data_IF_541093487780
#
_entry.id   IF_541093487780
#
_cell.length_a   1.000
_cell.length_b   1.000
_cell.length_c   1.000
_cell.angle_alpha   90.00
_cell.angle_beta   90.00
_cell.angle_gamma   90.00
#
_symmetry.space_group_name_H-M   'P 1'
#
loop_
_entity.id
_entity.type
_entity.pdbx_description
1 polymer ?
#
# COMPACT_ATOMS: atom_id res chain seq x y z
N UNK A 1 -7.13 4.10 -15.00
CA UNK A 1 -7.09 4.80 -16.17
C UNK A 1 -6.13 5.46 -16.74
N UNK A 2 -5.24 6.67 -16.39
CA UNK A 2 -4.52 7.69 -17.45
C UNK A 2 -2.95 6.49 -17.71
N UNK A 3 -2.77 5.63 -16.91
CA UNK A 3 -1.75 4.47 -17.51
C UNK A 3 -1.83 3.74 -18.26
N UNK A 4 -3.53 3.23 -18.65
CA UNK A 4 -3.41 2.26 -19.53
C UNK A 4 -4.12 3.33 -20.87
N UNK A 5 -4.43 4.43 -20.92
CA UNK A 5 -4.54 5.44 -21.67
C UNK A 5 -3.12 5.62 -22.78
N UNK A 6 -2.07 6.18 -21.94
CA UNK A 6 -1.36 6.78 -22.13
C UNK A 6 -0.67 4.90 -22.65
N UNK A 7 -0.61 4.07 -22.47
CA UNK A 7 0.41 2.58 -22.67
C UNK A 7 -0.34 2.68 -24.15
N UNK A 8 -1.81 2.76 -23.95
CA UNK A 8 -2.59 2.87 -25.72
C UNK A 8 -2.24 3.62 -26.65
N UNK A 9 -1.80 5.37 -26.84
CA UNK A 9 -1.18 6.15 -27.00
C UNK A 9 0.20 5.44 -27.23
N UNK A 10 0.78 5.17 -26.68
CA UNK A 10 2.67 5.21 -26.76
C UNK A 10 2.44 4.04 -27.76
N UNK A 11 2.10 2.93 -27.43
CA UNK A 11 1.70 1.58 -28.33
C UNK A 11 1.28 1.83 -29.38
N UNK A 12 0.47 2.94 -29.64
CA UNK A 12 -0.18 3.05 -31.34
C UNK A 12 0.82 4.38 -32.06
N UNK A 13 1.84 5.10 -30.87
CA UNK A 13 2.76 6.23 -31.93
C UNK A 13 3.61 5.25 -32.73
N UNK A 14 4.01 4.20 -32.14
CA UNK A 14 4.65 2.85 -32.99
C UNK A 14 4.49 2.19 -34.09
N UNK A 15 3.06 2.38 -34.12
CA UNK A 15 2.45 1.23 -35.42
C UNK A 15 1.27 0.31 -34.62
N UNK A 16 1.03 0.25 -33.25
CA UNK A 16 0.41 -1.06 -32.86
C UNK A 16 -1.17 -0.27 -33.27
N UNK A 17 -2.28 -1.05 -33.90
CA UNK A 17 -3.24 -0.47 -33.88
C UNK A 17 -4.23 -0.67 -32.88
N UNK A 18 -5.21 0.43 -32.69
CA UNK A 18 -5.92 0.64 -31.03
C UNK A 18 -6.83 -0.22 -30.64
N UNK A 19 -7.20 -1.60 -31.57
CA UNK A 19 -7.96 -2.46 -31.04
C UNK A 19 -7.15 -3.40 -30.80
N UNK A 20 -5.94 -4.00 -31.28
CA UNK A 20 -4.81 -4.83 -30.99
C UNK A 20 -4.36 -4.34 -29.17
N UNK A 21 -4.18 -2.93 -29.12
CA UNK A 21 -3.89 -1.98 -27.65
C UNK A 21 -4.69 -2.20 -26.64
N UNK A 22 -6.21 -2.08 -26.98
CA UNK A 22 -7.41 -2.17 -26.40
C UNK A 22 -7.38 -3.68 -25.62
N UNK A 23 -7.38 -5.11 -26.57
CA UNK A 23 -7.04 -6.29 -26.64
C UNK A 23 -6.41 -6.75 -25.58
N UNK A 24 -5.22 -6.30 -25.53
CA UNK A 24 -3.86 -6.60 -25.32
C UNK A 24 -4.02 -5.85 -23.51
N UNK A 25 -4.83 -4.76 -23.20
CA UNK A 25 -5.00 -4.14 -22.24
C UNK A 25 -6.20 -4.79 -20.98
N UNK A 26 -7.35 -5.21 -22.27
CA UNK A 26 -8.45 -6.63 -21.31
C UNK A 26 -8.31 -7.93 -20.93
N UNK A 27 -7.11 -8.36 -21.93
CA UNK A 27 -6.21 -9.52 -21.14
C UNK A 27 -5.26 -8.86 -19.90
N UNK A 28 -4.89 -7.66 -19.84
CA UNK A 28 -3.87 -7.29 -18.97
C UNK A 28 -4.12 -7.93 -17.21
N UNK A 29 -3.44 -8.83 -16.55
CA UNK A 29 -3.47 -9.08 -15.07
C UNK A 29 -3.17 -8.38 -13.79
N UNK A 30 -2.73 -7.35 -14.30
CA UNK A 30 -2.26 -5.99 -13.32
C UNK A 30 -0.75 -6.39 -13.37
N UNK A 31 -0.30 -5.63 -12.61
CA UNK A 31 1.51 -5.92 -12.05
C UNK A 31 1.29 -6.22 -10.29
N UNK A 32 2.12 -7.61 -10.57
CA UNK A 32 2.58 -7.45 -8.93
C UNK A 32 2.95 -6.95 -7.74
N UNK A 33 2.23 -7.45 -6.77
CA UNK A 33 2.03 -6.31 -5.75
C UNK A 33 1.61 -5.13 -5.97
N UNK A 34 0.15 -4.90 -6.75
CA UNK A 34 -0.61 -4.03 -6.73
C UNK A 34 -2.05 -4.33 -6.45
N UNK A 35 -2.20 -3.60 -4.81
CA UNK A 35 -3.44 -4.68 -4.28
C UNK A 35 -3.70 -5.94 -4.87
N UNK A 36 -2.74 -6.87 -4.56
CA UNK A 36 -2.44 -8.22 -4.84
C UNK A 36 -3.10 -9.09 -3.32
N UNK A 37 -4.06 -9.51 -3.43
CA UNK A 37 -4.94 -10.00 -2.57
C UNK A 37 -3.58 -11.75 -2.00
N UNK A 38 -3.43 -11.56 -1.11
CA UNK A 38 -2.19 -12.40 -0.39
C UNK A 38 -3.17 -13.60 0.12
N UNK A 39 -3.95 -13.19 0.87
CA UNK A 39 -4.95 -13.69 1.98
C UNK A 39 -6.67 -13.08 2.01
N UNK A 40 -7.02 -14.12 2.29
CA UNK A 40 -8.79 -13.78 2.13
C UNK A 40 -9.30 -14.51 2.91
N UNK A 41 -10.40 -14.17 4.06
CA UNK A 41 -11.55 -14.94 4.50
C UNK A 41 -12.82 -14.41 4.41
N UNK A 42 -13.46 -15.03 5.08
CA UNK A 42 -14.72 -13.86 5.50
C UNK A 42 -15.33 -12.63 5.73
N UNK A 43 -13.52 -11.93 6.95
CA UNK A 43 -13.98 -10.86 7.73
C UNK A 43 -12.30 -10.01 7.18
N UNK A 44 -11.30 -11.33 6.86
CA UNK A 44 -10.14 -10.14 6.20
C UNK A 44 -9.76 -10.49 5.16
N UNK A 45 -9.35 -9.65 4.43
CA UNK A 45 -8.61 -9.00 2.69
C UNK A 45 -7.28 -8.86 3.62
N UNK A 46 -6.14 -9.09 3.56
CA UNK A 46 -4.62 -9.25 3.31
C UNK A 46 -4.33 -8.46 2.07
N UNK A 47 -4.02 -7.42 1.50
CA UNK A 47 -3.47 -6.84 0.07
C UNK A 47 -1.84 -6.42 0.73
N UNK A 48 -0.98 -7.19 -0.72
CA UNK A 48 0.48 -6.55 -1.36
C UNK A 48 0.27 -5.37 -2.19
N UNK A 49 1.02 -4.28 -1.46
CA UNK A 49 1.16 -3.23 -2.43
C UNK A 49 2.40 -2.56 -2.07
N UNK A 50 3.30 -2.54 -3.61
CA UNK A 50 4.34 -1.52 -3.51
C UNK A 50 4.58 -0.53 -3.61
N UNK A 51 3.54 0.29 -3.09
CA UNK A 51 3.50 1.66 -2.66
C UNK A 51 4.21 1.66 -1.55
N UNK A 52 5.42 2.71 -1.38
CA UNK A 52 6.03 3.58 -0.26
C UNK A 52 6.27 5.27 -0.74
N UNK A 53 5.34 5.38 -1.85
CA UNK A 53 5.80 7.27 -1.65
C UNK A 53 4.51 7.87 -1.32
N UNK A 54 3.94 8.55 -0.75
CA UNK A 54 2.62 9.62 -0.64
C UNK A 54 2.26 9.74 -1.61
N UNK A 55 2.15 10.18 -2.58
CA UNK A 55 1.06 10.20 -4.14
C UNK A 55 0.50 8.56 -4.54
N UNK A 56 1.90 7.46 -3.84
CA UNK A 56 1.13 6.24 -4.63
C UNK A 56 0.66 5.54 -3.24
N UNK A 57 0.69 5.66 -2.27
CA UNK A 57 0.10 5.63 -1.24
C UNK A 57 -1.44 5.77 -1.01
N UNK A 58 -1.50 7.31 -1.07
CA UNK A 58 -2.67 8.14 -1.47
C UNK A 58 -3.58 7.52 -2.44
N UNK A 59 -3.15 6.97 -3.68
CA UNK A 59 -3.73 6.11 -4.95
C UNK A 59 -4.17 4.49 -4.58
N UNK A 60 -3.48 4.28 -3.98
CA UNK A 60 -3.51 2.89 -3.61
C UNK A 60 -4.83 2.97 -2.37
N UNK A 61 -5.04 3.97 -1.43
CA UNK A 61 -6.02 3.79 -0.38
C UNK A 61 -7.06 4.39 -0.61
N UNK A 62 -7.19 5.18 -2.05
CA UNK A 62 -8.23 5.69 -2.56
C UNK A 62 -8.95 4.75 -3.40
N UNK A 63 -8.20 3.98 -3.91
CA UNK A 63 -8.61 2.68 -4.47
C UNK A 63 -9.10 1.72 -3.96
N UNK A 64 -8.34 1.44 -3.10
CA UNK A 64 -8.77 0.50 -1.72
C UNK A 64 -10.77 0.86 -1.23
N UNK A 65 -10.71 2.68 -0.97
CA UNK A 65 -11.96 2.85 0.08
C UNK A 65 -12.76 3.07 -1.16
N UNK A 66 -12.77 3.14 -2.66
CA UNK A 66 -13.59 3.17 -3.47
C UNK A 66 -14.28 1.78 -4.01
N UNK A 67 -13.27 0.75 -3.60
CA UNK A 67 -13.37 -0.96 -4.00
C UNK A 67 -14.67 -1.31 -2.73
N UNK A 68 -14.02 -0.88 -1.36
CA UNK A 68 -14.79 -1.50 -0.16
C UNK A 68 -15.37 -0.36 0.74
N UNK A 69 -15.79 0.87 0.25
CA UNK A 69 -17.32 1.35 1.30
C UNK A 69 -16.93 2.08 2.09
N UNK A 70 -17.24 1.74 3.20
CA UNK A 70 -16.94 2.25 4.45
C UNK A 70 -16.56 1.05 5.47
N UNK A 71 -16.36 -0.19 4.78
CA UNK A 71 -15.39 -1.13 5.66
C UNK A 71 -14.22 -0.64 6.21
N UNK A 72 -13.64 -1.51 7.42
CA UNK A 72 -12.31 -0.57 7.87
C UNK A 72 -11.50 -1.00 7.03
N UNK A 73 -9.96 0.06 6.76
CA UNK A 73 -9.43 -0.10 6.11
C UNK A 73 -8.05 -0.37 7.19
N UNK A 74 -6.86 -1.05 6.70
CA UNK A 74 -5.33 -0.77 7.92
C UNK A 74 -4.80 -0.40 7.13
N UNK A 75 -4.23 0.35 7.06
CA UNK A 75 -2.62 0.66 6.45
C UNK A 75 -0.83 -0.13 7.19
N UNK A 76 -0.53 -0.25 6.65
CA UNK A 76 0.60 -1.16 7.41
C UNK A 76 1.65 -0.54 6.62
N UNK A 77 2.60 0.37 6.63
CA UNK A 77 3.50 0.49 6.05
C UNK A 77 5.25 0.67 6.46
N UNK A 78 5.81 0.64 5.54
CA UNK A 78 7.62 0.49 5.81
C UNK A 78 8.02 1.59 5.35
N UNK A 79 8.57 2.80 5.85
CA UNK A 79 9.11 3.99 5.13
C UNK A 79 10.93 3.70 4.84
N UNK A 80 11.07 2.65 4.05
CA UNK A 80 12.31 2.34 3.39
C UNK A 80 13.04 3.66 2.67
N UNK A 81 12.92 3.97 1.91
CA UNK A 81 12.88 5.08 0.67
C UNK A 81 13.84 6.14 1.12
N UNK A 82 15.25 6.76 0.94
CA UNK A 82 15.67 7.73 0.78
C UNK A 82 15.36 8.90 0.89
N UNK A 83 14.42 9.35 -0.10
CA UNK A 83 13.26 10.07 0.02
C UNK A 83 12.29 10.34 0.93
N UNK A 84 11.72 9.46 1.81
CA UNK A 84 10.88 9.12 2.58
C UNK A 84 11.61 9.46 3.79
N UNK A 85 12.82 9.03 4.08
CA UNK A 85 13.55 8.92 5.42
C UNK A 85 14.03 10.41 5.26
N UNK A 86 14.65 11.09 4.72
CA UNK A 86 14.59 12.38 4.29
C UNK A 86 13.58 13.57 4.99
N UNK A 87 12.40 13.07 4.85
CA UNK A 87 11.31 13.87 5.31
C UNK A 87 11.02 15.39 4.16
N UNK A 88 11.38 14.82 3.25
CA UNK A 88 10.71 15.71 2.21
C UNK A 88 8.92 15.96 2.08
N UNK A 89 8.50 14.76 2.55
CA UNK A 89 7.09 14.69 1.95
C UNK A 89 6.11 14.69 3.37
N UNK A 90 6.68 14.98 4.58
CA UNK A 90 6.10 14.48 5.64
C UNK A 90 4.78 15.41 5.61
N UNK A 91 4.28 16.11 5.33
CA UNK A 91 2.92 16.92 5.08
C UNK A 91 2.13 15.54 4.36
N UNK A 92 2.44 15.34 3.15
CA UNK A 92 1.71 14.88 2.23
C UNK A 92 1.60 13.44 2.57
N UNK A 93 2.50 12.31 3.74
CA UNK A 93 2.26 11.28 4.07
C UNK A 93 1.24 10.90 4.84
N UNK A 94 0.87 12.35 5.79
CA UNK A 94 -0.38 12.33 6.88
C UNK A 94 -1.63 12.71 5.69
N UNK A 95 -1.35 13.04 4.32
CA UNK A 95 -2.76 13.56 3.44
C UNK A 95 -2.94 12.16 3.26
N UNK A 96 -2.03 11.80 2.60
CA UNK A 96 -1.76 10.38 1.99
C UNK A 96 -2.66 9.31 2.47
N UNK A 97 -2.83 9.25 3.77
CA UNK A 97 -2.91 8.15 4.74
C UNK A 97 -4.69 7.77 5.21
N UNK A 98 -5.26 9.56 4.56
CA UNK A 98 -6.70 9.91 5.18
C UNK A 98 -7.70 9.04 4.82
N UNK A 99 -7.65 7.94 4.05
CA UNK A 99 -8.49 6.92 3.36
C UNK A 99 -8.40 5.89 4.58
N UNK A 100 -7.35 5.64 5.34
CA UNK A 100 -7.28 4.73 6.24
C UNK A 100 -7.93 4.89 7.43
N UNK A 101 -8.73 3.67 8.03
CA UNK A 101 -8.81 3.74 9.32
C UNK A 101 -8.42 3.75 10.56
N UNK A 102 -7.16 3.10 10.47
CA UNK A 102 -6.15 2.51 11.03
C UNK A 102 -4.65 2.67 10.61
N UNK A 103 -3.71 3.17 11.09
CA UNK A 103 -2.21 3.61 10.78
C UNK A 103 -1.20 2.23 11.41
N UNK A 104 -0.72 1.54 10.94
CA UNK A 104 0.66 0.71 11.34
C UNK A 104 1.47 1.07 11.09
N UNK A 105 2.75 1.83 10.76
CA UNK A 105 3.97 2.61 10.61
C UNK A 105 5.50 1.83 12.00
N UNK A 106 6.14 0.72 10.55
CA UNK A 106 7.07 1.07 11.05
C UNK A 106 8.10 2.04 11.08
N UNK A 107 8.49 1.91 12.59
CA UNK A 107 9.68 3.15 12.87
C UNK A 107 10.52 3.08 12.02
N UNK A 108 11.17 3.94 11.15
CA UNK A 108 12.39 4.27 10.03
C UNK A 108 13.59 4.12 11.06
N UNK A 109 14.27 3.16 10.86
CA UNK A 109 15.79 3.31 11.36
C UNK A 109 16.63 4.79 10.66
N UNK A 110 17.21 5.15 11.47
CA UNK A 110 17.94 6.98 10.92
C UNK A 110 17.18 7.56 9.82
N UNK A 111 16.10 8.10 10.44
CA UNK A 111 15.50 9.55 10.26
C UNK A 111 16.08 10.14 10.03
N UNK A 112 16.15 11.73 9.38
CA UNK A 112 16.94 13.02 9.16
C UNK A 112 15.91 13.98 9.91
N UNK A 113 14.72 13.35 10.35
CA UNK A 113 13.22 13.78 10.55
C UNK A 113 12.50 13.66 12.03
N UNK A 114 11.79 13.80 13.15
CA UNK A 114 10.69 13.71 13.85
C UNK A 114 9.41 12.86 13.56
N UNK A 115 9.65 12.03 13.07
CA UNK A 115 8.41 10.94 12.44
C UNK A 115 7.20 10.74 14.04
N UNK A 116 7.88 11.26 15.36
CA UNK A 116 7.22 10.89 16.65
C UNK A 116 6.24 12.57 16.61
N UNK A 117 6.54 13.89 15.81
CA UNK A 117 5.91 14.73 15.75
C UNK A 117 4.95 14.63 14.79
N UNK A 118 4.80 13.98 13.58
CA UNK A 118 3.66 13.76 12.68
C UNK A 118 2.75 12.60 12.81
N UNK A 119 2.90 11.13 13.91
CA UNK A 119 2.29 10.61 14.24
C UNK A 119 2.11 10.42 15.57
N UNK A 120 0.84 10.22 16.13
CA UNK A 120 0.34 9.30 17.20
C UNK A 120 1.40 8.26 17.57
N UNK A 121 1.79 8.01 18.45
CA UNK A 121 2.36 6.67 19.38
C UNK A 121 2.12 5.71 19.12
N UNK A 122 0.74 5.41 19.19
CA UNK A 122 -0.12 4.27 18.63
C UNK A 122 -0.09 3.32 17.77
N UNK A 123 0.46 4.96 16.37
CA UNK A 123 0.56 3.99 15.15
C UNK A 123 2.06 3.84 14.44
N UNK A 124 3.21 3.87 16.06
CA UNK A 124 4.48 3.73 15.73
C UNK A 124 4.68 2.55 16.14
N UNK A 125 5.66 1.71 15.32
CA UNK A 125 5.67 0.05 15.95
C UNK A 125 7.61 -0.31 15.41
N UNK A 126 8.58 -0.43 17.05
CA UNK A 126 9.72 -0.40 16.87
C UNK A 126 10.00 -1.73 15.85
N UNK A 127 8.67 -3.13 15.91
CA UNK A 127 9.69 -4.54 15.12
C UNK A 127 8.10 -4.55 14.19
N UNK A 128 8.48 -5.81 12.81
CA UNK A 128 7.27 -6.00 12.32
C UNK A 128 6.66 -7.11 13.01
N UNK A 129 7.16 -8.08 14.19
CA UNK A 129 6.47 -8.55 15.20
C UNK A 129 5.28 -7.87 15.96
N UNK A 130 5.76 -6.63 15.85
CA UNK A 130 4.94 -5.59 16.99
C UNK A 130 3.49 -5.84 16.32
N UNK A 131 3.82 -5.35 15.14
CA UNK A 131 2.88 -5.12 14.05
C UNK A 131 1.95 -6.25 13.87
N UNK A 132 2.53 -6.91 13.70
CA UNK A 132 2.09 -8.97 13.47
C UNK A 132 1.02 -9.24 14.63
N UNK A 133 1.70 -8.84 15.84
CA UNK A 133 1.10 -9.03 16.98
C UNK A 133 -0.40 -8.10 16.84
N UNK A 134 -0.53 -6.53 16.86
CA UNK A 134 -1.49 -5.90 16.75
C UNK A 134 -2.49 -6.08 15.55
N UNK A 135 -2.20 -6.46 14.26
CA UNK A 135 -3.19 -6.77 13.43
C UNK A 135 -3.56 -8.39 14.03
N UNK A 136 -3.42 -8.84 14.30
CA UNK A 136 -3.49 -11.00 14.94
C UNK A 136 -4.78 -10.40 15.89
N UNK A 137 -4.92 -9.21 16.41
CA UNK A 137 -6.07 -8.97 17.49
C UNK A 137 -7.19 -8.02 16.73
N UNK A 138 -7.31 -8.13 15.35
CA UNK A 138 -8.47 -7.04 14.22
C UNK A 138 -9.07 -8.82 13.68
N UNK A 139 -10.53 -8.03 14.23
CA UNK A 139 -11.16 -9.49 13.36
C UNK A 139 -11.88 -9.32 11.92
N UNK A 140 -11.75 -8.36 12.16
CA UNK A 140 -12.58 -8.03 10.09
C UNK A 140 -11.33 -6.89 9.78
N UNK A 141 -11.60 -6.48 8.70
CA UNK A 141 -11.25 -5.01 7.76
C UNK A 141 -10.08 -6.05 6.72
N UNK A 142 -9.71 -4.76 5.87
CA UNK A 142 -8.60 -4.88 4.74
C UNK A 142 -7.71 -4.04 4.97
N UNK A 143 -6.17 -5.13 5.29
CA UNK A 143 -5.49 -4.85 5.38
C UNK A 143 -4.14 -4.69 4.27
N UNK A 144 -3.75 -3.56 4.53
CA UNK A 144 -2.84 -3.19 3.26
C UNK A 144 -1.66 -2.90 3.54
N UNK A 145 -0.92 -4.05 2.75
CA UNK A 145 0.92 -4.07 3.40
C UNK A 145 1.46 -2.60 2.29
N UNK A 146 2.23 -2.08 2.76
CA UNK A 146 2.91 -0.71 1.64
C UNK A 146 4.10 -0.85 1.69
N UNK A 147 5.26 -1.69 0.85
CA UNK A 147 6.56 -1.58 1.08
C UNK A 147 7.11 -1.59 -0.30
N UNK A 148 8.30 -1.26 -0.50
CA UNK A 148 9.31 -1.57 -1.53
C UNK A 148 10.14 -2.47 -1.27
N UNK A 149 10.39 -2.80 -0.32
CA UNK A 149 11.09 -4.46 0.00
C UNK A 149 10.09 -5.51 0.36
N UNK A 150 10.88 -6.14 1.35
CA UNK A 150 10.14 -7.55 1.52
C UNK A 150 9.02 -7.24 3.62
N UNK A 151 9.79 -6.76 3.84
CA UNK A 151 9.08 -5.63 5.43
C UNK A 151 9.07 -7.06 6.10
N UNK A 152 10.50 -7.34 6.31
CA UNK A 152 10.78 -8.45 7.24
C UNK A 152 9.93 -9.70 7.04
N UNK A 153 9.56 -10.13 5.93
CA UNK A 153 8.66 -11.55 5.59
C UNK A 153 7.33 -11.13 6.58
N UNK A 154 6.56 -10.07 6.69
CA UNK A 154 5.31 -9.98 7.06
C UNK A 154 4.64 -10.62 6.76
N UNK A 155 4.13 -11.26 5.57
CA UNK A 155 3.13 -11.71 5.46
C UNK A 155 3.41 -13.23 5.59
N UNK A 156 4.65 -13.76 5.66
CA UNK A 156 5.09 -15.36 6.22
C UNK A 156 5.18 -14.96 8.03
N UNK A 157 5.01 -14.40 8.04
CA UNK A 157 4.84 -14.12 9.77
C UNK A 157 3.30 -14.45 10.26
N UNK A 158 2.65 -13.18 9.45
CA UNK A 158 0.81 -12.54 9.84
C UNK A 158 -0.10 -13.84 8.99
N UNK A 159 -0.03 -14.16 8.15
CA UNK A 159 -1.09 -15.51 7.34
C UNK A 159 -1.24 -16.37 8.92
N UNK A 160 -0.16 -17.56 8.84
CA UNK A 160 -0.37 -18.19 9.90
C UNK A 160 -1.40 -17.95 11.14
N UNK A 161 -1.32 -16.37 11.22
CA UNK A 161 -2.32 -16.39 12.89
C UNK A 161 -3.45 -15.71 11.90
N UNK A 162 -4.15 -15.64 10.76
CA UNK A 162 -5.31 -14.71 10.96
C UNK A 162 -6.23 -15.79 10.43
#
# INVERSE_FOLDING_TARGET
MENGLGAIYAAHHIGVPFDVACEALDTFKGVKRRLEVKHQTDHITLYDDFAHHPSAIQTTLQGLRAKVGTENIIAVLELRSNTMKSGFHQQSLVDALTDADQVLILRPQNTDWDIDALFDIDCLFESVDDIVNQLTQINQGHFVVMSNGSFDDIFNKLIPNL
#
